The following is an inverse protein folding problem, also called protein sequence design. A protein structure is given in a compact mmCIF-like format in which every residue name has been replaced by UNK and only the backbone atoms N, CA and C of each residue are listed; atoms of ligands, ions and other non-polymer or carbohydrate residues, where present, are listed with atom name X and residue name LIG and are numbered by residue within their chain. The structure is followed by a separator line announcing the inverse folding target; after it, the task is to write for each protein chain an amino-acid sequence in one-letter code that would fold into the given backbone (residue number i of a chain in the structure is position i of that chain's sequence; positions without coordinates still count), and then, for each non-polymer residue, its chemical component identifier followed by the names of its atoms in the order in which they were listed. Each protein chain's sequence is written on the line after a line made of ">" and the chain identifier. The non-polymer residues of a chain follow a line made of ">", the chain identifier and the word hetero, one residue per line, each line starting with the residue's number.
data_IF_204998581453
#
_entry.id   IF_204998581453
#
_cell.length_a   1.000
_cell.length_b   1.000
_cell.length_c   1.000
_cell.angle_alpha   90.00
_cell.angle_beta   90.00
_cell.angle_gamma   90.00
#
_symmetry.space_group_name_H-M   'P 1'
#
loop_
_entity.id
_entity.type
_entity.pdbx_description
1 polymer ?
#
# COMPACT_ATOMS: atom_id res chain seq x y z
N UNK A 1 0.95 -4.19 -14.91
CA UNK A 1 1.92 -3.11 -15.07
C UNK A 1 1.57 -1.73 -14.62
N UNK A 2 2.04 -0.60 -14.44
CA UNK A 2 1.18 0.94 -14.14
C UNK A 2 0.26 0.94 -15.33
N UNK A 3 -0.77 1.30 -14.82
CA UNK A 3 -1.78 1.87 -16.09
C UNK A 3 -2.28 3.62 -15.89
N UNK A 4 -2.23 4.26 -16.87
CA UNK A 4 -2.46 5.51 -16.93
C UNK A 4 -4.25 5.74 -17.50
N UNK A 5 -5.09 5.72 -17.14
CA UNK A 5 -6.06 6.59 -17.76
C UNK A 5 -6.64 8.08 -18.03
N UNK A 6 -6.39 8.48 -19.52
CA UNK A 6 -6.48 9.56 -19.53
C UNK A 6 -8.10 9.99 -19.60
N UNK A 7 -8.47 10.61 -18.89
CA UNK A 7 -10.70 10.93 -18.56
C UNK A 7 -10.76 12.49 -19.34
N UNK A 8 -11.00 12.45 -20.60
CA UNK A 8 -11.85 13.60 -20.62
C UNK A 8 -13.48 13.40 -20.53
N UNK A 9 -13.39 14.89 -19.47
CA UNK A 9 -14.78 14.94 -18.71
C UNK A 9 -15.34 16.15 -18.22
N UNK A 10 -16.87 16.39 -18.36
CA UNK A 10 -17.49 17.74 -18.10
C UNK A 10 -17.63 17.70 -17.17
N UNK A 11 -17.33 18.90 -15.94
CA UNK A 11 -17.63 19.43 -14.92
C UNK A 11 -18.74 19.50 -14.56
N UNK A 12 -19.60 18.54 -13.74
CA UNK A 12 -20.87 18.35 -13.29
C UNK A 12 -21.90 17.57 -14.52
N UNK A 13 -21.24 17.04 -14.93
CA UNK A 13 -21.69 15.75 -16.10
C UNK A 13 -23.21 15.19 -15.53
N UNK A 14 -24.33 15.46 -16.19
CA UNK A 14 -25.50 14.80 -15.92
C UNK A 14 -26.47 15.58 -14.84
N UNK A 15 -25.49 16.79 -13.87
CA UNK A 15 -26.65 17.95 -13.33
C UNK A 15 -27.26 18.89 -14.56
N UNK A 16 -27.17 18.94 -15.74
CA UNK A 16 -28.09 19.82 -16.59
C UNK A 16 -28.08 21.15 -16.54
N UNK A 17 -28.74 22.02 -16.46
CA UNK A 17 -28.81 23.40 -16.63
C UNK A 17 -27.98 24.19 -15.26
N UNK A 18 -28.43 23.49 -14.01
CA UNK A 18 -27.94 23.64 -12.77
C UNK A 18 -26.11 23.69 -12.44
N UNK A 19 -25.96 22.62 -13.46
CA UNK A 19 -24.05 22.22 -12.97
C UNK A 19 -23.10 21.75 -14.10
N UNK A 20 -23.80 21.46 -15.46
CA UNK A 20 -22.84 20.76 -16.56
C UNK A 20 -22.58 21.98 -16.92
N UNK A 21 -20.93 21.77 -16.98
CA UNK A 21 -20.14 22.70 -17.64
C UNK A 21 -20.00 24.33 -17.13
N UNK A 22 -20.44 24.90 -15.34
CA UNK A 22 -20.61 25.48 -14.74
C UNK A 22 -19.60 25.83 -14.02
N UNK A 23 -18.86 27.20 -13.76
CA UNK A 23 -17.56 26.93 -12.93
C UNK A 23 -18.17 26.97 -11.30
N UNK A 24 -19.61 27.48 -10.96
CA UNK A 24 -19.88 27.40 -9.54
C UNK A 24 -20.52 26.17 -9.38
N UNK A 25 -20.46 24.87 -10.07
CA UNK A 25 -20.47 23.95 -9.63
C UNK A 25 -19.72 22.87 -8.75
N UNK A 26 -18.40 23.84 -8.35
CA UNK A 26 -17.37 23.31 -7.35
C UNK A 26 -18.14 23.76 -5.94
N UNK A 27 -18.98 24.71 -6.01
CA UNK A 27 -20.00 25.00 -4.83
C UNK A 27 -21.21 24.37 -4.02
N UNK A 28 -21.64 23.89 -5.73
CA UNK A 28 -23.15 23.38 -5.17
C UNK A 28 -23.36 22.33 -4.31
N UNK A 29 -24.05 22.55 -3.36
CA UNK A 29 -24.23 21.75 -2.66
C UNK A 29 -25.40 20.96 -2.53
N UNK A 30 -26.30 21.41 -3.46
CA UNK A 30 -27.92 20.48 -3.68
C UNK A 30 -28.58 20.74 -4.76
N UNK A 31 -29.01 20.29 -5.83
CA UNK A 31 -29.59 20.00 -6.93
C UNK A 31 -31.10 20.20 -5.96
N UNK A 32 -32.03 21.38 -6.81
CA UNK A 32 -33.15 21.18 -6.41
C UNK A 32 -34.07 19.93 -7.18
N UNK A 33 -35.32 20.09 -7.07
CA UNK A 33 -36.12 18.85 -7.10
C UNK A 33 -36.57 18.71 -9.42
N UNK A 34 -36.32 19.86 -9.77
CA UNK A 34 -36.24 19.90 -11.06
C UNK A 34 -35.03 18.95 -11.75
N UNK A 35 -34.02 19.68 -10.94
CA UNK A 35 -32.63 19.28 -11.13
C UNK A 35 -32.72 17.63 -11.33
N UNK A 36 -33.07 16.72 -10.19
CA UNK A 36 -33.18 15.59 -9.54
C UNK A 36 -34.09 14.65 -10.95
N UNK A 37 -34.95 15.36 -10.87
CA UNK A 37 -36.16 14.40 -11.86
C UNK A 37 -35.75 14.51 -13.18
N UNK A 38 -34.59 15.79 -13.46
CA UNK A 38 -33.62 15.73 -14.58
C UNK A 38 -32.82 14.94 -15.36
N UNK A 39 -31.69 14.40 -13.73
CA UNK A 39 -31.29 13.53 -13.74
C UNK A 39 -31.65 12.41 -13.76
N UNK A 40 -32.96 11.85 -13.19
CA UNK A 40 -33.06 10.28 -12.85
C UNK A 40 -33.53 10.14 -14.55
N UNK A 41 -34.45 10.83 -15.37
CA UNK A 41 -35.05 11.08 -16.78
C UNK A 41 -33.62 10.65 -17.34
N UNK A 42 -32.59 11.45 -17.29
CA UNK A 42 -31.31 11.27 -18.47
C UNK A 42 -30.78 9.97 -18.01
N UNK A 43 -30.54 9.26 -17.21
CA UNK A 43 -29.70 7.97 -16.80
C UNK A 43 -30.65 7.18 -16.52
N UNK A 44 -31.87 7.17 -16.64
CA UNK A 44 -33.02 6.26 -16.64
C UNK A 44 -33.37 5.26 -15.66
N UNK A 45 -33.15 5.97 -14.55
CA UNK A 45 -32.88 5.57 -12.89
C UNK A 45 -34.39 5.01 -12.61
N UNK A 46 -34.87 4.06 -12.46
CA UNK A 46 -36.56 3.54 -12.39
C UNK A 46 -36.80 4.13 -11.29
N UNK A 47 -37.00 5.49 -10.99
CA UNK A 47 -37.62 5.77 -9.20
C UNK A 47 -38.91 6.71 -10.04
N UNK A 48 -39.99 6.65 -9.02
CA UNK A 48 -41.32 7.48 -8.44
C UNK A 48 -40.87 8.97 -8.94
N UNK A 49 -41.64 9.90 -8.98
CA UNK A 49 -41.43 11.59 -8.68
C UNK A 49 -41.21 11.44 -7.36
N UNK A 50 -42.26 11.03 -7.02
CA UNK A 50 -42.51 10.92 -5.33
C UNK A 50 -41.21 10.56 -4.35
N UNK A 51 -40.65 9.61 -4.95
CA UNK A 51 -39.47 8.56 -4.47
C UNK A 51 -38.00 9.74 -4.88
N UNK A 52 -38.08 10.35 -6.27
CA UNK A 52 -36.87 10.98 -6.18
C UNK A 52 -36.96 12.61 -5.56
N UNK A 53 -38.23 13.09 -5.12
CA UNK A 53 -38.54 14.28 -3.78
C UNK A 53 -37.85 13.85 -2.96
N UNK A 54 -37.87 12.66 -2.55
CA UNK A 54 -37.84 11.76 -0.98
C UNK A 54 -36.15 11.59 -0.80
N UNK A 55 -35.60 11.89 -1.93
CA UNK A 55 -33.91 11.25 -2.17
C UNK A 55 -34.09 9.66 -1.58
N UNK A 56 -34.80 8.59 -2.05
CA UNK A 56 -34.58 7.77 -1.77
C UNK A 56 -34.05 7.09 -2.73
N UNK A 57 -32.86 5.89 -1.82
CA UNK A 57 -31.78 4.98 -2.25
C UNK A 57 -32.54 3.83 -3.60
N UNK A 58 -32.07 4.38 -4.86
CA UNK A 58 -32.28 3.15 -5.83
C UNK A 58 -30.87 1.74 -5.56
N UNK A 59 -32.10 0.90 -5.51
CA UNK A 59 -31.26 -0.42 -4.82
C UNK A 59 -31.58 -1.38 -6.45
N UNK A 60 -30.60 -1.93 -7.29
CA UNK A 60 -30.82 -2.70 -8.62
C UNK A 60 -31.45 -3.93 -8.12
N UNK A 61 -32.61 -4.51 -8.86
CA UNK A 61 -33.03 -5.77 -8.54
C UNK A 61 -31.98 -6.95 -8.81
N UNK A 62 -31.49 -8.11 -7.89
CA UNK A 62 -30.49 -8.83 -8.26
C UNK A 62 -30.56 -9.73 -8.60
N UNK A 63 -31.31 -9.91 -9.63
CA UNK A 63 -31.65 -10.36 -11.57
C UNK A 63 -31.18 -9.44 -12.44
N UNK A 64 -30.86 -8.07 -12.08
CA UNK A 64 -30.62 -7.47 -12.99
C UNK A 64 -29.43 -7.77 -13.88
N UNK A 65 -29.06 -7.58 -14.81
CA UNK A 65 -27.74 -7.54 -15.64
C UNK A 65 -26.53 -7.32 -15.12
N UNK A 66 -26.99 -5.75 -14.35
CA UNK A 66 -25.53 -4.88 -13.75
C UNK A 66 -25.15 -5.69 -12.53
N UNK A 67 -26.14 -6.31 -11.68
CA UNK A 67 -25.94 -6.59 -10.80
C UNK A 67 -25.39 -8.35 -10.69
N UNK A 68 -25.63 -8.62 -11.76
CA UNK A 68 -25.23 -10.36 -12.38
C UNK A 68 -23.74 -10.17 -13.17
N UNK A 69 -23.57 -8.80 -13.45
CA UNK A 69 -21.84 -8.36 -13.74
C UNK A 69 -21.07 -8.04 -12.62
N UNK A 70 -21.55 -7.31 -11.90
CA UNK A 70 -20.80 -6.98 -10.94
C UNK A 70 -20.69 -8.24 -10.07
N UNK A 71 -21.55 -9.11 -9.49
CA UNK A 71 -21.28 -10.03 -8.71
C UNK A 71 -19.89 -10.89 -9.30
N UNK A 72 -20.65 -11.64 -10.87
CA UNK A 72 -19.40 -12.05 -11.35
C UNK A 72 -18.11 -11.60 -11.17
N UNK A 73 -18.11 -10.40 -11.54
CA UNK A 73 -16.36 -9.68 -11.35
C UNK A 73 -15.95 -9.80 -10.63
N UNK A 74 -16.95 -9.66 -9.35
CA UNK A 74 -16.47 -10.00 -7.68
C UNK A 74 -16.05 -11.15 -7.17
N UNK A 75 -16.66 -12.86 -7.85
CA UNK A 75 -16.22 -13.53 -7.53
C UNK A 75 -14.98 -13.81 -8.26
N UNK A 76 -14.42 -13.26 -9.39
CA UNK A 76 -13.25 -13.90 -10.34
C UNK A 76 -12.19 -13.03 -9.42
N UNK A 77 -12.74 -11.77 -8.68
CA UNK A 77 -11.92 -11.25 -7.72
C UNK A 77 -11.46 -11.61 -6.39
N UNK A 78 -11.59 -12.54 -6.03
CA UNK A 78 -11.98 -13.66 -4.46
C UNK A 78 -13.26 -12.56 -3.25
N UNK A 79 -14.62 -12.14 -3.89
CA UNK A 79 -15.39 -11.44 -3.32
C UNK A 79 -15.07 -10.42 -3.14
N UNK A 80 -16.22 -9.44 -2.30
CA UNK A 80 -16.74 -8.16 -2.22
C UNK A 80 -15.20 -6.93 -1.54
N UNK A 81 -15.10 -8.36 -0.65
CA UNK A 81 -14.11 -8.09 0.52
C UNK A 81 -12.96 -8.85 0.24
N UNK A 82 -11.72 -8.54 0.25
CA UNK A 82 -10.21 -9.47 0.29
C UNK A 82 -11.01 -10.37 1.45
N UNK A 83 -11.18 -11.52 1.40
CA UNK A 83 -11.19 -12.53 2.29
C UNK A 83 -9.86 -12.19 3.43
N UNK A 84 -10.16 -11.65 4.80
CA UNK A 84 -9.02 -11.69 5.56
C UNK A 84 -8.77 -13.11 5.84
N UNK A 85 -7.41 -13.80 5.70
CA UNK A 85 -7.19 -15.29 5.87
C UNK A 85 -6.31 -15.11 6.43
N UNK A 86 -6.39 -15.62 7.84
CA UNK A 86 -5.36 -15.82 9.05
C UNK A 86 -4.46 -17.42 8.43
N UNK A 87 -5.02 -17.68 7.40
CA UNK A 87 -4.35 -19.02 7.04
C UNK A 87 -3.28 -18.54 6.39
N UNK A 88 -2.12 -18.43 7.57
CA UNK A 88 -0.36 -18.34 7.58
C UNK A 88 0.40 -19.55 8.12
N UNK A 89 1.42 -19.77 6.90
CA UNK A 89 2.41 -21.27 7.09
C UNK A 89 2.58 -20.76 8.85
N UNK A 90 3.06 -21.71 9.54
CA UNK A 90 3.53 -21.49 10.76
C UNK A 90 5.43 -21.28 10.87
N UNK A 91 5.70 -20.00 11.29
CA UNK A 91 6.70 -19.57 11.04
C UNK A 91 7.63 -20.89 12.58
N UNK A 92 8.48 -21.77 12.49
CA UNK A 92 9.30 -22.11 13.64
C UNK A 92 10.40 -20.27 14.29
N UNK A 93 9.82 -20.29 15.21
CA UNK A 93 10.82 -19.38 16.27
C UNK A 93 12.41 -19.69 15.62
N UNK A 94 13.03 -19.02 16.01
CA UNK A 94 14.56 -18.89 16.20
C UNK A 94 14.99 -19.60 17.18
N UNK A 95 15.96 -20.59 17.76
CA UNK A 95 16.54 -20.76 18.70
C UNK A 95 16.76 -19.79 19.60
N UNK A 96 16.53 -19.93 20.77
CA UNK A 96 16.96 -18.37 22.41
C UNK A 96 18.64 -18.47 22.18
N UNK A 97 19.06 -19.70 21.70
CA UNK A 97 20.60 -19.28 21.76
C UNK A 97 21.01 -18.31 20.83
N UNK A 98 20.46 -17.90 19.80
CA UNK A 98 20.37 -16.32 19.11
C UNK A 98 20.55 -15.38 19.97
N UNK A 99 19.60 -15.57 20.58
CA UNK A 99 19.62 -14.07 21.59
C UNK A 99 20.48 -13.90 22.85
N UNK A 100 21.22 -14.96 23.44
CA UNK A 100 22.21 -14.97 24.41
C UNK A 100 23.13 -14.09 24.48
N UNK A 101 23.28 -13.29 23.66
CA UNK A 101 24.66 -12.44 23.62
C UNK A 101 23.90 -11.44 24.09
N UNK A 102 22.28 -10.87 23.95
CA UNK A 102 21.79 -9.61 24.17
C UNK A 102 21.31 -9.87 25.26
N UNK A 103 20.93 -10.97 26.05
CA UNK A 103 20.69 -11.12 27.46
C UNK A 103 22.07 -10.72 28.19
N UNK A 104 23.18 -10.54 27.95
CA UNK A 104 24.47 -10.32 28.71
C UNK A 104 24.85 -8.78 28.96
N UNK A 105 24.91 -8.02 29.63
CA UNK A 105 25.60 -6.98 29.71
C UNK A 105 26.42 -6.90 28.75
N UNK A 106 26.69 -5.23 28.24
CA UNK A 106 27.43 -4.84 27.28
C UNK A 106 28.98 -4.74 27.60
N UNK A 107 28.79 -4.86 29.49
CA UNK A 107 29.88 -4.19 30.08
C UNK A 107 30.49 -2.96 30.51
N UNK A 108 31.55 -2.19 29.73
CA UNK A 108 31.72 -0.81 29.70
C UNK A 108 31.73 -0.13 28.47
N UNK A 109 31.01 -1.44 27.57
CA UNK A 109 30.48 -0.54 26.19
C UNK A 109 29.34 -0.14 26.17
N UNK A 110 29.75 1.55 25.65
CA UNK A 110 28.22 2.03 25.39
C UNK A 110 27.59 1.52 24.17
N UNK A 111 26.11 1.37 23.81
CA UNK A 111 25.63 0.89 22.94
C UNK A 111 24.32 1.65 22.59
N UNK A 112 23.83 1.88 21.79
CA UNK A 112 22.69 2.58 21.62
C UNK A 112 21.46 1.95 21.17
N UNK A 113 20.41 1.77 21.34
CA UNK A 113 18.95 1.45 21.28
C UNK A 113 19.06 0.58 19.56
N UNK A 114 19.07 1.53 19.19
CA UNK A 114 19.53 1.52 17.66
C UNK A 114 19.90 0.09 17.24
N UNK A 115 21.34 0.38 17.71
CA UNK A 115 22.30 -0.46 17.41
C UNK A 115 22.55 -1.68 17.98
N UNK A 116 21.30 -1.71 18.61
CA UNK A 116 21.33 -3.34 20.04
C UNK A 116 20.06 -4.11 18.77
N UNK A 117 19.16 -3.18 18.56
CA UNK A 117 18.27 -3.63 17.51
C UNK A 117 19.58 -4.31 15.99
N UNK A 118 19.87 -3.20 15.37
CA UNK A 118 20.66 -3.66 14.34
C UNK A 118 20.95 -4.95 14.50
N UNK A 119 21.87 -5.62 15.80
CA UNK A 119 22.51 -6.46 15.85
C UNK A 119 21.84 -7.56 16.29
N UNK A 120 20.54 -7.25 16.78
CA UNK A 120 19.79 -8.33 17.01
C UNK A 120 18.76 -8.72 15.43
N UNK A 121 18.71 -8.14 14.25
CA UNK A 121 17.85 -7.98 13.24
C UNK A 121 19.63 -8.79 12.42
N UNK A 122 20.51 -8.74 12.55
CA UNK A 122 21.44 -9.51 12.03
C UNK A 122 21.91 -10.60 12.15
N UNK A 123 21.62 -11.29 13.79
CA UNK A 123 21.56 -12.44 14.49
C UNK A 123 20.30 -13.15 13.79
N UNK A 124 19.04 -12.45 13.88
CA UNK A 124 17.68 -13.30 12.87
C UNK A 124 18.50 -13.79 11.37
N UNK A 125 18.40 -12.67 10.75
CA UNK A 125 19.06 -12.97 9.42
C UNK A 125 20.50 -14.48 9.27
N UNK A 126 20.62 -15.08 9.86
CA UNK A 126 21.66 -15.96 9.81
C UNK A 126 20.07 -17.40 10.29
N UNK A 127 19.12 -17.02 11.00
CA UNK A 127 18.28 -18.38 10.45
C UNK A 127 17.58 -18.28 9.68
N UNK A 128 17.57 -19.58 8.95
CA UNK A 128 17.06 -19.95 7.03
C UNK A 128 15.37 -19.60 7.45
N UNK A 129 14.68 -19.61 8.38
CA UNK A 129 13.27 -19.86 8.20
C UNK A 129 12.58 -18.33 8.27
N UNK A 130 13.64 -17.50 9.10
CA UNK A 130 13.10 -15.96 9.46
C UNK A 130 13.85 -15.00 8.54
N UNK A 131 14.78 -15.36 7.80
CA UNK A 131 15.85 -14.16 6.98
C UNK A 131 15.25 -14.27 5.78
N UNK A 132 14.45 -14.70 4.92
CA UNK A 132 13.68 -14.57 3.95
C UNK A 132 12.80 -13.92 4.13
N UNK A 133 11.73 -13.82 5.33
CA UNK A 133 10.94 -12.90 5.78
C UNK A 133 11.28 -11.18 6.44
N UNK A 134 12.50 -11.24 6.66
CA UNK A 134 13.10 -9.94 7.28
C UNK A 134 13.11 -8.59 6.24
N UNK A 135 11.86 -7.75 5.99
CA UNK A 135 11.85 -6.95 5.20
C UNK A 135 12.55 -5.54 6.16
N UNK A 136 13.48 -4.74 6.18
CA UNK A 136 13.60 -3.68 7.25
C UNK A 136 13.02 -2.36 5.48
N UNK A 137 12.47 -1.76 6.14
CA UNK A 137 11.76 -0.72 5.14
C UNK A 137 12.22 0.53 6.25
N UNK A 138 12.86 1.25 5.31
CA UNK A 138 14.15 2.91 5.77
C UNK A 138 13.81 3.50 4.67
N UNK A 139 13.75 4.73 5.07
CA UNK A 139 13.41 6.32 4.57
C UNK A 139 14.58 6.44 4.37
N UNK A 140 15.54 5.97 3.27
CA UNK A 140 16.79 6.51 2.98
C UNK A 140 17.78 6.97 4.14
N UNK A 141 18.17 6.37 5.58
CA UNK A 141 18.79 6.75 6.52
C UNK A 141 19.55 5.77 6.81
N UNK A 142 20.11 4.39 6.07
CA UNK A 142 20.28 2.93 6.57
C UNK A 142 21.59 3.36 7.10
N UNK A 143 22.53 4.58 6.66
CA UNK A 143 23.83 4.36 7.54
C UNK A 143 23.91 4.96 8.38
N UNK A 144 23.27 6.24 8.86
CA UNK A 144 22.97 6.91 9.82
C UNK A 144 22.54 6.03 11.39
N UNK A 145 21.93 5.10 10.80
CA UNK A 145 21.54 4.22 11.75
C UNK A 145 22.18 2.73 12.10
N UNK A 146 23.46 2.68 10.99
CA UNK A 146 24.54 1.69 11.49
C UNK A 146 24.00 0.05 10.82
N UNK A 147 23.20 -0.03 9.69
CA UNK A 147 22.09 -0.51 8.80
C UNK A 147 22.89 -0.88 7.70
N UNK A 148 23.80 -0.23 6.62
CA UNK A 148 24.99 -0.48 5.94
C UNK A 148 24.99 -1.76 5.68
N UNK A 149 25.20 -2.42 6.90
CA UNK A 149 25.87 -3.43 6.48
C UNK A 149 24.93 -5.03 6.02
N UNK A 150 23.55 -4.79 5.77
CA UNK A 150 22.73 -5.13 5.32
C UNK A 150 22.61 -4.79 3.81
N UNK A 151 22.91 -3.98 3.00
CA UNK A 151 23.65 -3.96 1.38
C UNK A 151 23.74 -4.81 1.27
N UNK A 152 25.31 -5.79 1.66
CA UNK A 152 25.81 -6.61 1.23
C UNK A 152 25.31 -8.07 1.76
N UNK A 153 24.80 -7.98 2.68
CA UNK A 153 24.10 -9.24 3.12
C UNK A 153 22.79 -9.59 2.80
N UNK A 154 21.48 -8.42 2.56
CA UNK A 154 20.57 -9.46 1.62
C UNK A 154 19.71 -8.12 0.50
N UNK A 155 21.01 -7.16 0.15
CA UNK A 155 20.84 -6.39 -0.70
C UNK A 155 19.30 -5.42 -0.15
N UNK A 156 19.23 -4.22 -1.40
CA UNK A 156 18.28 -3.17 -1.49
C UNK A 156 17.77 -3.69 -2.39
N UNK A 157 16.22 -3.43 -2.33
CA UNK A 157 15.27 -4.13 -3.33
C UNK A 157 15.53 -2.86 -4.68
N UNK A 158 15.79 -3.56 -5.67
CA UNK A 158 15.55 -2.68 -7.15
C UNK A 158 14.73 -3.78 -8.07
N UNK A 159 13.68 -3.41 -8.41
CA UNK A 159 13.24 -4.15 -9.72
C UNK A 159 13.68 -4.69 -10.63
N UNK A 160 14.22 -3.69 -11.16
CA UNK A 160 15.70 -3.67 -12.73
C UNK A 160 17.24 -4.14 -11.85
N UNK A 161 17.32 -4.82 -10.55
CA UNK A 161 18.53 -4.53 -10.46
C UNK A 161 19.39 -3.35 -10.87
N UNK A 162 21.19 -3.58 -10.33
CA UNK A 162 21.63 -2.00 -10.05
C UNK A 162 22.12 -1.84 -11.28
N UNK A 163 21.65 -0.76 -12.05
CA UNK A 163 22.18 -0.74 -13.69
C UNK A 163 23.35 0.58 -13.77
N UNK A 164 24.53 1.19 -13.08
CA UNK A 164 25.25 1.56 -12.50
C UNK A 164 26.14 1.48 -11.43
N UNK A 165 27.49 1.79 -11.36
CA UNK A 165 28.10 1.70 -9.97
C UNK A 165 28.04 2.64 -9.06
N UNK A 166 27.86 2.61 -7.87
CA UNK A 166 27.54 3.29 -7.03
C UNK A 166 29.02 4.20 -6.62
N UNK A 167 28.57 5.11 -6.38
CA UNK A 167 29.81 5.42 -5.75
C UNK A 167 30.74 5.46 -4.79
N UNK A 168 29.90 4.21 -3.52
CA UNK A 168 31.03 3.84 -2.57
C UNK A 168 31.20 2.30 -2.76
N UNK A 169 31.16 2.57 -3.77
CA UNK A 169 31.55 0.79 -4.75
C UNK A 169 32.70 0.24 -4.04
N UNK A 170 34.24 0.98 -4.13
CA UNK A 170 35.45 0.87 -2.93
C UNK A 170 35.10 0.49 -1.61
N UNK A 171 33.99 0.73 -0.86
CA UNK A 171 33.52 0.93 0.43
C UNK A 171 33.30 -0.70 0.78
N UNK A 172 33.37 -1.23 1.84
CA UNK A 172 32.89 -2.66 2.57
C UNK A 172 31.69 -3.09 2.54
N UNK A 173 30.94 -2.14 2.70
CA UNK A 173 29.57 -1.77 3.20
C UNK A 173 29.23 -1.04 2.01
N UNK A 174 29.20 -0.85 0.39
CA UNK A 174 28.92 -0.54 -0.49
C UNK A 174 27.28 -0.73 -0.82
N UNK A 175 27.01 0.54 -1.86
CA UNK A 175 25.48 0.74 -1.84
C UNK A 175 25.14 -0.42 -3.15
N UNK A 176 24.42 -1.34 -2.59
CA UNK A 176 24.02 -2.95 -3.26
C UNK A 176 22.58 -3.00 -3.49
N UNK A 177 21.61 -2.71 -5.12
CA UNK A 177 20.71 -3.02 -5.09
C UNK A 177 20.57 -4.62 -5.95
N UNK A 178 19.61 -5.05 -5.55
CA UNK A 178 19.38 -6.46 -6.64
C UNK A 178 17.75 -6.95 -6.43
N UNK A 179 17.38 -7.61 -7.73
CA UNK A 179 15.93 -7.76 -8.03
C UNK A 179 15.61 -8.87 -6.73
N UNK A 180 16.76 -9.64 -5.96
CA UNK A 180 16.23 -10.30 -4.60
C UNK A 180 16.33 -9.50 -3.26
N UNK A 181 16.82 -8.23 -3.61
CA UNK A 181 16.89 -7.54 -2.32
C UNK A 181 16.31 -7.18 -1.01
N UNK A 182 16.17 -7.53 0.12
CA UNK A 182 15.04 -7.47 1.12
C UNK A 182 14.95 -6.23 1.86
N UNK A 183 16.02 -5.45 1.58
CA UNK A 183 15.92 -4.02 2.25
C UNK A 183 14.72 -2.78 1.27
N UNK A 184 13.75 -2.62 1.67
CA UNK A 184 12.82 -1.52 0.51
C UNK A 184 13.83 -0.25 1.24
N UNK A 185 14.30 0.44 0.03
CA UNK A 185 14.50 1.66 0.60
C UNK A 185 13.89 2.81 -0.87
N UNK A 186 12.70 3.55 0.49
CA UNK A 186 12.03 4.16 -0.22
C UNK A 186 12.06 6.31 -0.45
N UNK A 187 13.04 6.00 0.17
CA UNK A 187 13.73 7.64 -0.43
C UNK A 187 13.16 8.54 0.74
N UNK A 188 13.67 9.39 1.25
CA UNK A 188 13.63 10.51 2.08
C UNK A 188 12.02 10.81 2.23
N UNK A 189 11.09 9.84 2.76
CA UNK A 189 9.83 10.03 2.76
C UNK A 189 9.00 8.70 3.55
N UNK A 190 9.37 9.08 4.72
CA UNK A 190 8.66 8.58 6.37
C UNK A 190 7.37 8.05 5.80
N UNK A 191 6.14 8.77 5.25
CA UNK A 191 4.75 8.44 4.61
C UNK A 191 4.89 7.04 3.64
N UNK A 192 5.99 7.16 3.20
CA UNK A 192 6.07 6.27 2.30
C UNK A 192 6.59 4.50 2.83
N UNK A 193 7.69 4.99 3.73
CA UNK A 193 7.80 3.73 3.98
C UNK A 193 6.80 3.66 5.15
N UNK A 194 6.05 3.87 5.87
CA UNK A 194 4.96 3.91 7.26
C UNK A 194 3.80 3.05 6.36
N UNK A 195 3.34 3.52 4.74
CA UNK A 195 2.47 3.15 3.56
C UNK A 195 3.16 1.56 3.39
N UNK A 196 4.25 1.49 3.11
CA UNK A 196 4.75 0.17 2.81
C UNK A 196 4.70 -0.96 3.94
N UNK A 197 5.12 -0.45 5.26
CA UNK A 197 4.72 -0.99 6.12
C UNK A 197 3.37 -1.35 6.53
N UNK A 198 2.38 -0.70 6.19
CA UNK A 198 0.82 -0.89 6.57
C UNK A 198 0.56 -2.01 5.02
N UNK A 199 0.96 -1.92 3.92
CA UNK A 199 0.44 -2.99 3.13
C UNK A 199 0.85 -4.19 3.67
N UNK A 200 2.51 -4.21 3.83
CA UNK A 200 3.00 -5.70 4.05
C UNK A 200 2.16 -6.52 5.47
N UNK A 201 1.01 -5.85 6.27
CA UNK A 201 1.10 -5.77 7.60
C UNK A 201 -0.81 -6.48 7.47
N UNK A 202 -1.21 -6.25 6.14
CA UNK A 202 -2.81 -6.21 5.68
C UNK A 202 -3.09 -7.24 5.13
#
# INVERSE_FOLDING_TARGET
>A
SPTVILAKTIKGYGMGKSGESINTTHQQKKLDEEDLLYYRDRFGVPLTDKQVKNIEYYKPDENSEEIKYLKAQRVKLGGFIPERSSFSKQIKAPPKEIFDNFMKSTGDKEMSTTMALVRMLTALLRDKNISPRLVPIIPDEARTFGMEGFFQKIGIYAHEGQKYEPVDSEQLSSYREDKSGQVLEEGINESGAMSSWIAAGT
#
